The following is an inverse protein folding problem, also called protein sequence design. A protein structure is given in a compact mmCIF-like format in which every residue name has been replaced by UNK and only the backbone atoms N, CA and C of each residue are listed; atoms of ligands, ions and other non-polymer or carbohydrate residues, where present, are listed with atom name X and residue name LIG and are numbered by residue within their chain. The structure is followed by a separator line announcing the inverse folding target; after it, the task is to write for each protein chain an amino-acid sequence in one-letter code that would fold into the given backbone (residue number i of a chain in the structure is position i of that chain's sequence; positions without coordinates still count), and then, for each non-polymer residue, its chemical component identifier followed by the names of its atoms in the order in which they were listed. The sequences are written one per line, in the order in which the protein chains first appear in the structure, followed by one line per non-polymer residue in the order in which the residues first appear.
data_IF_386822028763
#
_entry.id   IF_386822028763
#
_cell.length_a   1.000
_cell.length_b   1.000
_cell.length_c   1.000
_cell.angle_alpha   90.00
_cell.angle_beta   90.00
_cell.angle_gamma   90.00
#
_symmetry.space_group_name_H-M   'P 1'
#
loop_
_entity.id
_entity.type
_entity.pdbx_description
1 polymer ?
#
# COMPACT_ATOMS: atom_id res chain seq x y z
N UNK A 1 1.28 -8.97 12.65
CA UNK A 1 0.54 -8.23 14.01
C UNK A 1 0.40 -6.84 12.95
N UNK A 2 -1.21 -6.45 13.98
CA UNK A 2 -1.16 -5.21 12.93
C UNK A 2 -1.93 -4.06 14.43
N UNK A 3 -0.71 -3.34 14.65
CA UNK A 3 -0.65 -2.32 15.34
C UNK A 3 -1.86 -0.59 14.77
N UNK A 4 -2.65 -0.98 15.84
CA UNK A 4 -3.53 0.19 15.53
C UNK A 4 -2.99 1.61 16.66
N UNK A 5 -2.87 2.41 16.11
CA UNK A 5 -2.19 3.98 16.98
C UNK A 5 -3.38 4.70 16.72
N UNK A 6 -4.43 4.38 16.33
CA UNK A 6 -5.51 5.85 16.48
C UNK A 6 -5.94 6.20 17.45
N UNK A 7 -5.63 5.56 18.76
CA UNK A 7 -5.96 5.99 20.09
C UNK A 7 -4.93 6.82 20.82
N UNK A 8 -3.47 6.86 20.04
CA UNK A 8 -2.18 7.34 20.41
C UNK A 8 -2.25 8.76 19.77
N UNK A 9 -3.31 9.22 18.64
CA UNK A 9 -2.77 10.75 17.93
C UNK A 9 -3.65 11.40 18.38
N UNK A 10 -3.78 12.62 18.71
CA UNK A 10 -4.57 13.45 18.53
C UNK A 10 -6.05 13.81 17.68
N UNK A 11 -6.57 14.34 17.45
CA UNK A 11 -8.08 14.46 17.29
C UNK A 11 -7.69 15.33 16.03
N UNK A 12 -6.71 16.49 15.77
CA UNK A 12 -6.25 17.39 14.70
C UNK A 12 -5.50 16.80 14.08
N UNK A 13 -4.67 15.36 14.37
CA UNK A 13 -3.51 14.75 13.52
C UNK A 13 -4.61 13.68 12.90
N UNK A 14 -5.56 13.24 13.82
CA UNK A 14 -6.59 11.94 13.06
C UNK A 14 -7.20 12.93 11.90
N UNK A 15 -7.88 13.80 12.24
CA UNK A 15 -8.45 14.36 11.14
C UNK A 15 -7.92 14.47 9.80
N UNK A 16 -6.34 15.19 10.34
CA UNK A 16 -5.72 15.57 8.92
C UNK A 16 -5.55 14.35 7.94
N UNK A 17 -5.06 13.03 8.97
CA UNK A 17 -5.02 11.70 8.68
C UNK A 17 -6.13 11.40 7.42
N UNK A 18 -7.31 11.38 8.04
CA UNK A 18 -8.60 10.99 6.97
C UNK A 18 -8.98 12.38 5.61
N UNK A 19 -8.68 13.10 6.26
CA UNK A 19 -8.53 14.23 4.60
C UNK A 19 -7.78 14.14 3.74
N UNK A 20 -6.41 13.77 4.23
CA UNK A 20 -5.25 13.18 3.29
C UNK A 20 -5.53 12.23 2.42
N UNK A 21 -6.50 10.87 3.30
CA UNK A 21 -6.68 9.28 2.94
C UNK A 21 -7.68 9.64 1.69
N UNK A 22 -8.98 10.51 2.17
CA UNK A 22 -10.03 10.96 1.38
C UNK A 22 -9.13 11.67 0.23
N UNK A 23 -8.30 12.34 0.12
CA UNK A 23 -7.93 13.22 -1.29
C UNK A 23 -6.98 12.18 -2.18
N UNK A 24 -6.45 11.40 -1.52
CA UNK A 24 -5.67 10.07 -2.42
C UNK A 24 -6.42 9.23 -2.90
N UNK A 25 -7.14 8.98 -2.27
CA UNK A 25 -8.61 8.20 -2.77
C UNK A 25 -9.06 8.64 -4.03
N UNK A 26 -9.48 10.29 -3.77
CA UNK A 26 -10.03 10.41 -4.80
C UNK A 26 -9.21 11.03 -6.06
N UNK A 27 -7.97 11.06 -5.97
CA UNK A 27 -6.94 11.74 -6.95
C UNK A 27 -6.45 10.26 -7.50
N UNK A 28 -6.48 8.71 -6.64
CA UNK A 28 -6.22 7.69 -7.61
C UNK A 28 -8.04 7.23 -8.53
N UNK A 29 -8.68 7.52 -7.84
CA UNK A 29 -10.17 7.28 -9.01
C UNK A 29 -10.08 8.22 -9.93
N UNK A 30 -9.94 9.46 -10.12
CA UNK A 30 -9.59 10.06 -11.59
C UNK A 30 -8.49 10.02 -12.10
N UNK A 31 -7.37 9.78 -11.62
CA UNK A 31 -6.42 9.43 -12.52
C UNK A 31 -6.49 8.81 -13.48
N UNK A 32 -5.90 9.15 -14.76
CA UNK A 32 -6.61 8.57 -15.84
C UNK A 32 -5.10 8.70 -16.94
N UNK A 33 -4.14 8.01 -16.33
CA UNK A 33 -2.95 7.79 -17.34
C UNK A 33 -3.03 8.00 -19.25
N UNK A 34 -1.98 8.85 -19.13
CA UNK A 34 -2.13 9.63 -20.22
C UNK A 34 -3.25 9.67 -21.01
N UNK A 35 -4.05 10.09 -20.39
CA UNK A 35 -5.57 10.89 -20.81
C UNK A 35 -6.42 9.66 -21.83
N UNK A 36 -6.44 8.42 -20.58
CA UNK A 36 -7.09 7.10 -21.45
C UNK A 36 -6.94 6.26 -22.29
N UNK A 37 -5.68 6.93 -22.45
CA UNK A 37 -4.89 5.82 -23.85
C UNK A 37 -4.40 4.45 -23.08
N UNK A 38 -3.91 4.81 -21.88
CA UNK A 38 -3.45 3.70 -21.30
C UNK A 38 -4.85 2.94 -20.83
N UNK A 39 -4.73 1.75 -20.36
CA UNK A 39 -6.25 1.37 -19.54
C UNK A 39 -5.09 0.53 -18.68
N UNK A 40 -3.97 0.08 -18.41
CA UNK A 40 -4.07 -0.21 -16.81
C UNK A 40 -2.12 0.38 -16.22
N UNK A 41 -1.76 0.72 -15.15
CA UNK A 41 -0.73 1.26 -15.31
C UNK A 41 0.28 -0.72 -14.28
N UNK A 42 1.33 -0.73 -14.77
CA UNK A 42 1.96 -1.85 -14.28
C UNK A 42 3.57 -0.98 -13.38
N UNK A 43 3.47 -1.53 -12.26
CA UNK A 43 4.47 -0.64 -11.72
C UNK A 43 5.41 -2.41 -11.24
N UNK A 44 6.62 -2.41 -11.32
CA UNK A 44 7.60 -3.12 -10.70
C UNK A 44 8.84 -2.57 -10.07
N UNK A 45 8.42 -3.67 -8.92
CA UNK A 45 9.73 -2.96 -7.76
C UNK A 45 10.78 -4.06 -7.38
N UNK A 46 12.08 -3.67 -7.23
CA UNK A 46 12.78 -4.14 -7.51
C UNK A 46 13.48 -4.15 -6.63
N UNK A 47 14.66 -5.03 -6.34
CA UNK A 47 15.71 -5.41 -4.84
C UNK A 47 16.05 -6.63 -4.60
N UNK A 48 17.09 -6.84 -3.28
CA UNK A 48 17.14 -7.73 -3.35
C UNK A 48 16.23 -8.43 -2.41
N UNK A 49 16.43 -10.22 -1.66
CA UNK A 49 15.91 -10.98 -0.76
C UNK A 49 15.85 -10.08 0.17
N UNK A 50 14.24 -9.93 1.22
CA UNK A 50 14.62 -8.96 2.48
C UNK A 50 14.47 -7.62 2.00
N UNK A 51 14.25 -7.20 1.06
CA UNK A 51 14.25 -5.86 0.83
C UNK A 51 12.67 -5.21 1.02
N UNK A 52 12.24 -5.88 1.69
CA UNK A 52 10.50 -5.32 1.73
C UNK A 52 9.70 -4.63 0.98
N UNK A 53 10.12 -5.43 -0.04
CA UNK A 53 9.08 -5.20 -1.55
C UNK A 53 7.75 -5.48 -2.00
N UNK A 54 7.45 -6.99 -1.17
CA UNK A 54 6.29 -7.51 -0.59
C UNK A 54 5.59 -6.57 0.48
N UNK A 55 6.37 -6.04 1.26
CA UNK A 55 5.63 -5.47 2.71
C UNK A 55 5.34 -4.27 1.91
N UNK A 56 5.72 -3.46 0.99
CA UNK A 56 5.63 -2.24 0.34
C UNK A 56 3.97 -2.06 -0.36
N UNK A 57 4.20 -3.62 -0.77
CA UNK A 57 3.01 -3.72 -1.62
C UNK A 57 1.36 -3.63 -0.55
N UNK A 58 2.15 -4.37 0.09
CA UNK A 58 1.01 -4.47 0.80
C UNK A 58 0.43 -3.68 2.09
N UNK A 59 1.25 -2.75 2.00
CA UNK A 59 1.21 -1.23 2.89
C UNK A 59 -0.13 -0.73 2.24
N UNK A 60 0.84 -0.21 0.29
CA UNK A 60 0.08 0.56 -0.16
C UNK A 60 -1.56 0.04 -0.14
N UNK A 61 -1.59 -1.13 -1.02
CA UNK A 61 -2.96 -1.78 -1.17
C UNK A 61 -4.04 -1.97 0.59
N UNK A 62 -3.07 -2.50 1.35
CA UNK A 62 -4.00 -1.60 2.63
C UNK A 62 -4.41 -0.36 3.18
N UNK A 63 -3.75 0.67 2.66
CA UNK A 63 -4.14 2.21 2.53
C UNK A 63 -5.37 2.11 1.56
N UNK A 64 -5.25 1.67 0.54
CA UNK A 64 -6.28 1.98 -0.43
C UNK A 64 -8.00 1.03 0.08
N UNK A 65 -7.71 0.03 0.66
CA UNK A 65 -8.89 -0.98 1.19
C UNK A 65 -9.36 -0.43 2.81
N UNK A 66 -8.81 0.14 3.40
CA UNK A 66 -8.87 0.67 4.40
C UNK A 66 -8.55 -0.30 5.65
N UNK A 67 -7.96 -1.49 5.40
CA UNK A 67 -7.91 -2.11 6.36
C UNK A 67 -6.17 -3.37 6.01
N UNK A 68 -5.69 -4.00 7.25
CA UNK A 68 -4.77 -4.59 6.64
C UNK A 68 -4.52 -5.56 5.77
N UNK A 69 -3.88 -5.88 4.65
CA UNK A 69 -4.05 -7.08 3.42
C UNK A 69 -2.79 -7.73 3.25
N UNK A 70 -2.70 -9.09 2.56
CA UNK A 70 -1.43 -10.17 2.62
C UNK A 70 -1.29 -10.47 1.34
N UNK A 71 -1.65 -9.81 0.28
CA UNK A 71 -2.22 -10.16 -1.00
C UNK A 71 -0.48 -10.81 -1.91
N UNK A 72 0.34 -10.36 -1.06
CA UNK A 72 1.54 -10.33 -1.62
C UNK A 72 2.27 -11.12 -0.46
N UNK A 73 2.83 -12.73 -0.89
CA UNK A 73 4.04 -13.18 -0.47
C UNK A 73 5.05 -12.88 0.76
N UNK A 74 4.83 -13.05 1.98
CA UNK A 74 6.45 -12.46 2.22
C UNK A 74 7.13 -13.15 3.04
N UNK A 75 7.95 -13.56 2.12
CA UNK A 75 8.58 -15.12 2.22
C UNK A 75 9.74 -14.35 3.34
N UNK A 76 10.14 -14.83 4.49
CA UNK A 76 11.39 -14.61 5.37
C UNK A 76 12.24 -15.53 4.77
N UNK A 77 12.69 -16.30 3.84
CA UNK A 77 13.80 -17.23 3.21
C UNK A 77 15.07 -16.72 2.84
N UNK A 78 15.86 -16.88 3.18
CA UNK A 78 17.09 -16.33 2.58
C UNK A 78 17.08 -16.61 1.22
N UNK A 79 16.78 -17.50 1.21
CA UNK A 79 16.54 -18.26 -0.78
C UNK A 79 16.15 -17.34 -1.26
N UNK A 80 14.74 -16.76 -1.42
CA UNK A 80 14.38 -15.47 -2.07
C UNK A 80 13.08 -16.70 -2.81
N UNK A 81 12.82 -18.10 -2.44
CA UNK A 81 12.11 -18.75 -2.88
C UNK A 81 10.41 -18.51 -2.23
N UNK A 82 10.10 -18.14 -2.65
CA UNK A 82 8.38 -18.16 -1.74
C UNK A 82 7.70 -19.00 -2.13
N UNK A 83 7.46 -20.16 -1.37
CA UNK A 83 7.18 -21.66 -1.33
C UNK A 83 4.90 -20.93 -1.37
N UNK A 84 4.87 -22.11 -2.50
CA UNK A 84 3.74 -21.93 -3.61
C UNK A 84 2.21 -22.25 -2.80
#
# INVERSE_FOLDING_TARGET
EVFRCEDLLDKRTMKGITQLHERLLHDMKTYSPYGGLVHQIRILLLGPTGAGKSSFFNSVKSVFRGHVTHQALVGSDTTGVSDK
#
